data_IF_273322085108
#
_entry.id   IF_273322085108
#
_cell.length_a   1.000
_cell.length_b   1.000
_cell.length_c   1.000
_cell.angle_alpha   90.00
_cell.angle_beta   90.00
_cell.angle_gamma   90.00
#
_symmetry.space_group_name_H-M   'P 1'
#
loop_
_entity.id
_entity.type
_entity.pdbx_description
1 polymer ?
#
# COMPACT_ATOMS: atom_id res chain seq x y z
N UNK A 1 23.32 -8.04 -0.53
CA UNK A 1 22.84 -8.90 -2.09
C UNK A 1 21.80 -10.21 -1.51
N UNK A 2 20.56 -10.21 -2.49
CA UNK A 2 19.74 -11.79 -2.26
C UNK A 2 20.25 -12.54 -2.00
N UNK A 3 20.12 -13.36 -1.32
CA UNK A 3 19.90 -14.57 -0.60
C UNK A 3 18.33 -15.45 -0.02
N UNK A 4 17.43 -15.35 -0.41
CA UNK A 4 15.99 -15.85 0.19
C UNK A 4 16.34 -17.47 -1.10
N UNK A 5 16.90 -18.18 0.03
CA UNK A 5 16.60 -19.51 -0.36
C UNK A 5 15.65 -20.16 -0.44
N UNK A 6 15.18 -20.91 -1.56
CA UNK A 6 14.12 -21.80 -1.56
C UNK A 6 13.96 -22.93 -0.75
N UNK A 7 12.90 -22.37 -0.03
CA UNK A 7 12.07 -23.58 0.60
C UNK A 7 10.76 -23.86 -0.04
N UNK A 8 11.09 -25.01 -0.44
CA UNK A 8 9.75 -25.98 -0.70
C UNK A 8 8.86 -26.40 0.29
N UNK A 9 7.79 -26.20 -0.35
CA UNK A 9 6.66 -25.85 0.76
C UNK A 9 5.65 -26.90 -0.38
N UNK A 10 5.67 -28.16 -0.03
CA UNK A 10 4.93 -29.14 -1.16
C UNK A 10 3.43 -28.80 -1.13
N UNK A 11 2.56 -29.27 -1.35
CA UNK A 11 1.36 -29.69 -1.96
C UNK A 11 0.45 -29.80 -0.82
N UNK A 12 -0.80 -29.16 -1.38
CA UNK A 12 -2.11 -29.75 -1.17
C UNK A 12 -3.16 -28.86 -1.99
N UNK A 13 -3.50 -29.39 -2.87
CA UNK A 13 -4.43 -29.32 -4.44
C UNK A 13 -5.10 -27.69 -4.19
N UNK A 14 -5.18 -26.82 -5.08
CA UNK A 14 -5.42 -25.54 -5.19
C UNK A 14 -6.56 -25.75 -6.64
N UNK A 15 -7.67 -26.87 -6.46
CA UNK A 15 -8.47 -26.22 -7.53
C UNK A 15 -9.81 -25.32 -7.55
N UNK A 16 -9.10 -24.21 -8.19
CA UNK A 16 -10.16 -23.65 -8.70
C UNK A 16 -10.77 -22.66 -7.49
N UNK A 17 -10.36 -21.41 -7.37
CA UNK A 17 -11.10 -19.76 -7.26
C UNK A 17 -10.55 -18.79 -7.62
N UNK A 18 -11.48 -18.06 -8.54
CA UNK A 18 -11.46 -17.10 -9.08
C UNK A 18 -11.38 -16.04 -8.08
N UNK A 19 -10.28 -14.97 -8.77
CA UNK A 19 -9.88 -13.63 -7.43
C UNK A 19 -9.74 -13.58 -6.49
N UNK A 20 -8.74 -13.79 -5.98
CA UNK A 20 -8.06 -13.83 -4.61
C UNK A 20 -8.39 -12.27 -3.96
N UNK A 21 -9.07 -11.95 -3.88
CA UNK A 21 -10.01 -10.33 -2.92
C UNK A 21 -9.33 -10.78 -1.63
N UNK A 22 -8.18 -8.83 -1.78
CA UNK A 22 -6.96 -9.02 -0.72
C UNK A 22 -7.82 -9.88 0.71
N UNK A 23 -9.25 -10.00 1.39
CA UNK A 23 -9.01 -10.58 2.37
C UNK A 23 -8.90 -12.04 2.72
N UNK A 24 -8.75 -12.86 1.73
CA UNK A 24 -8.90 -13.80 1.12
C UNK A 24 -6.76 -14.21 1.61
N UNK A 25 -6.05 -13.55 0.73
CA UNK A 25 -4.67 -13.40 0.88
C UNK A 25 -4.32 -13.38 2.81
N UNK A 26 -5.07 -11.96 3.19
CA UNK A 26 -4.78 -11.75 4.73
C UNK A 26 -4.75 -13.43 5.59
N UNK A 27 -5.49 -14.07 5.27
CA UNK A 27 -5.94 -15.38 6.49
C UNK A 27 -4.91 -16.39 6.13
N UNK A 28 -4.18 -16.43 4.81
CA UNK A 28 -3.02 -17.25 4.55
C UNK A 28 -1.80 -16.95 5.34
N UNK A 29 -2.05 -15.67 5.41
CA UNK A 29 -0.52 -14.88 6.04
C UNK A 29 -0.72 -14.50 7.55
N UNK A 30 -1.42 -14.85 8.03
CA UNK A 30 -2.23 -14.25 9.42
C UNK A 30 -0.88 -14.17 10.56
N UNK A 31 -0.12 -15.27 10.71
CA UNK A 31 0.72 -14.91 11.04
C UNK A 31 2.33 -14.25 11.03
N UNK A 32 2.27 -14.04 10.11
CA UNK A 32 3.06 -12.78 9.32
C UNK A 32 2.14 -11.60 8.48
N UNK A 33 0.83 -11.88 8.69
CA UNK A 33 0.16 -10.90 8.05
C UNK A 33 -0.40 -9.71 8.30
N UNK A 34 0.18 -9.31 9.77
CA UNK A 34 0.15 -8.10 9.92
C UNK A 34 1.40 -7.33 9.66
N UNK A 35 2.76 -7.93 9.48
CA UNK A 35 3.86 -7.59 9.20
C UNK A 35 3.67 -7.54 6.98
N UNK A 36 3.41 -7.92 6.39
CA UNK A 36 2.50 -8.18 5.30
C UNK A 36 1.57 -6.82 5.08
N UNK A 37 0.76 -6.93 5.41
CA UNK A 37 -0.17 -5.45 5.54
C UNK A 37 0.47 -4.29 5.72
N UNK A 38 0.97 -4.50 6.99
CA UNK A 38 1.75 -3.08 7.15
C UNK A 38 2.51 -2.79 6.24
N UNK A 39 3.93 -4.03 5.56
CA UNK A 39 4.47 -3.81 4.27
C UNK A 39 3.52 -2.84 3.17
N UNK A 40 2.62 -3.70 2.56
CA UNK A 40 1.55 -3.26 1.88
C UNK A 40 1.27 -1.59 1.47
N UNK A 41 0.81 -1.69 2.99
CA UNK A 41 0.24 -0.68 2.80
C UNK A 41 1.12 0.84 3.10
N UNK A 42 2.67 0.17 3.55
CA UNK A 42 4.04 1.43 3.60
C UNK A 42 3.70 1.28 1.81
N UNK A 43 4.42 0.65 1.20
CA UNK A 43 4.35 0.81 -0.09
C UNK A 43 3.51 1.38 -1.04
N UNK A 44 2.41 0.96 -0.81
CA UNK A 44 1.26 1.93 -1.26
C UNK A 44 1.29 3.54 -1.12
N UNK A 45 1.70 3.63 0.10
CA UNK A 45 1.98 5.50 0.62
C UNK A 45 3.52 5.33 -0.30
N UNK A 46 4.43 5.19 -0.38
CA UNK A 46 5.36 5.37 -1.27
C UNK A 46 5.19 5.81 -2.20
N UNK A 47 4.22 5.05 -3.42
CA UNK A 47 3.35 5.01 -4.29
C UNK A 47 2.96 6.54 -4.09
N UNK A 48 2.04 6.81 -3.99
CA UNK A 48 1.48 7.83 -3.64
C UNK A 48 2.11 9.08 -3.13
N UNK A 49 3.55 9.15 -2.45
CA UNK A 49 4.36 10.18 -2.46
C UNK A 49 5.01 10.61 -3.86
N UNK A 50 5.14 9.17 -4.71
CA UNK A 50 5.91 9.71 -5.85
C UNK A 50 4.48 10.67 -6.99
N UNK A 51 3.45 9.69 -6.81
CA UNK A 51 2.34 10.56 -7.27
C UNK A 51 2.10 12.08 -7.21
N UNK A 52 2.17 12.06 -5.63
CA UNK A 52 2.02 13.76 -5.42
C UNK A 52 3.07 14.50 -5.62
N UNK A 53 4.65 14.09 -6.00
CA UNK A 53 5.95 14.84 -6.37
C UNK A 53 5.21 15.30 -8.22
N UNK A 54 4.49 14.11 -8.77
CA UNK A 54 4.38 14.25 -10.17
C UNK A 54 3.08 15.14 -10.44
N UNK A 55 2.07 15.32 -9.45
CA UNK A 55 1.10 15.88 -9.85
C UNK A 55 0.95 17.32 -10.13
N UNK A 56 0.13 17.82 -10.91
CA UNK A 56 -0.36 18.47 -11.14
C UNK A 56 -1.17 19.49 -10.25
N UNK A 57 -1.00 20.59 -9.66
CA UNK A 57 -1.95 21.57 -8.42
C UNK A 57 -3.03 21.31 -8.34
N UNK A 58 -3.45 21.37 -9.69
CA UNK A 58 -5.12 21.16 -9.68
C UNK A 58 -5.65 19.60 -9.39
N UNK A 59 -4.75 17.99 -9.67
CA UNK A 59 -5.35 17.43 -8.79
C UNK A 59 -5.48 17.22 -7.79
N UNK A 60 -6.78 16.76 -7.67
CA UNK A 60 -7.18 16.59 -5.83
C UNK A 60 -6.32 15.66 -5.22
N UNK A 61 -5.85 15.88 -3.80
CA UNK A 61 -5.15 15.10 -3.36
C UNK A 61 -6.28 13.81 -2.77
N UNK A 62 -6.86 13.70 -2.53
CA UNK A 62 -8.68 12.56 -2.62
C UNK A 62 -8.15 12.02 -3.80
N UNK A 63 -8.22 12.41 -4.52
CA UNK A 63 -8.50 11.48 -6.11
C UNK A 63 -6.86 10.74 -5.56
N UNK A 64 -5.82 11.13 -5.69
CA UNK A 64 -4.56 10.50 -5.74
C UNK A 64 -4.45 9.49 -4.52
N UNK A 65 -5.34 9.75 -3.50
CA UNK A 65 -5.21 8.29 -2.47
C UNK A 65 -6.68 7.19 -3.01
N UNK A 66 -7.33 7.63 -3.43
CA UNK A 66 -8.24 6.63 -4.28
C UNK A 66 -7.76 5.80 -5.31
N UNK A 67 -7.00 6.20 -6.32
CA UNK A 67 -6.35 5.68 -6.72
C UNK A 67 -5.36 4.56 -6.53
N UNK A 68 -4.80 4.93 -5.61
CA UNK A 68 -3.82 3.77 -4.69
C UNK A 68 -4.72 3.09 -3.81
N UNK A 69 -5.87 2.72 -4.00
CA UNK A 69 -6.88 2.07 -2.70
C UNK A 69 -6.96 2.44 -1.13
N UNK A 70 -6.80 3.37 -0.78
CA UNK A 70 -7.67 3.88 0.15
C UNK A 70 -9.22 4.97 -0.47
N UNK A 71 -9.35 4.29 0.60
CA UNK A 71 -11.24 4.06 0.74
C UNK A 71 -11.94 5.50 0.95
N UNK A 72 -11.09 6.45 2.17
CA UNK A 72 -11.05 7.78 2.49
C UNK A 72 -9.98 8.48 2.81
N UNK A 73 -9.98 9.83 2.37
CA UNK A 73 -9.27 11.01 2.66
C UNK A 73 -8.51 10.97 3.75
N UNK A 74 -9.58 11.50 4.67
CA UNK A 74 -8.82 11.47 6.27
C UNK A 74 -7.96 10.11 7.00
N UNK A 75 -8.25 8.94 6.17
CA UNK A 75 -7.60 7.62 6.46
C UNK A 75 -6.12 7.41 5.69
N UNK A 76 -6.23 8.17 4.60
CA UNK A 76 -5.13 8.58 3.81
C UNK A 76 -4.40 9.64 4.64
N UNK A 77 -4.65 10.27 4.74
CA UNK A 77 -4.38 11.76 5.16
C UNK A 77 -3.18 11.42 6.76
N UNK A 78 -4.11 10.59 7.87
CA UNK A 78 -3.58 10.10 8.66
C UNK A 78 -2.18 9.11 8.64
N UNK A 79 -2.47 8.09 7.86
CA UNK A 79 -1.67 7.12 7.51
C UNK A 79 -0.35 7.87 7.01
N UNK A 80 -0.39 8.37 5.80
CA UNK A 80 0.39 9.43 5.24
C UNK A 80 1.05 10.14 6.29
N UNK A 81 0.69 10.87 7.14
CA UNK A 81 1.24 11.72 8.10
C UNK A 81 1.85 10.77 9.43
N UNK A 82 1.29 9.73 9.51
CA UNK A 82 2.11 8.78 10.41
C UNK A 82 3.49 8.59 9.71
N UNK A 83 3.79 8.10 8.34
CA UNK A 83 4.62 7.54 8.20
C UNK A 83 5.41 8.60 7.48
N UNK A 84 5.31 9.59 6.70
CA UNK A 84 6.07 10.80 6.48
C UNK A 84 6.38 12.29 7.31
N UNK A 85 5.68 11.89 8.48
CA UNK A 85 5.73 13.29 9.08
C UNK A 85 5.09 14.24 8.97
N UNK A 86 4.25 14.53 8.20
CA UNK A 86 4.16 15.90 7.33
C UNK A 86 2.56 15.63 6.02
N UNK A 87 1.42 16.33 6.18
CA UNK A 87 0.60 15.94 5.20
C UNK A 87 0.92 16.17 3.90
N UNK A 88 -0.19 15.09 3.06
CA UNK A 88 0.31 14.68 2.04
C UNK A 88 -0.03 16.42 0.81
N UNK A 89 -0.74 17.48 1.47
CA UNK A 89 -0.94 18.35 0.70
C UNK A 89 0.70 19.54 1.23
N UNK A 90 1.24 19.07 2.55
CA UNK A 90 2.66 19.68 2.85
C UNK A 90 3.57 18.77 1.96
N UNK A 91 3.70 17.87 1.60
CA UNK A 91 4.29 17.27 1.03
C UNK A 91 4.39 17.59 -0.45
N UNK A 92 3.05 17.74 -1.24
CA UNK A 92 3.27 18.46 -2.32
C UNK A 92 4.16 19.82 -2.81
N UNK A 93 3.44 20.58 -1.82
CA UNK A 93 4.31 22.03 -1.77
C UNK A 93 5.76 21.98 -1.96
N UNK A 94 6.28 20.91 -0.57
CA UNK A 94 7.77 20.82 -0.13
C UNK A 94 8.71 20.38 -1.66
N UNK A 95 7.49 19.86 -2.71
CA UNK A 95 8.70 18.96 -3.69
C UNK A 95 8.71 19.91 -4.76
N UNK A 96 8.24 21.35 -4.46
CA UNK A 96 8.79 22.26 -5.60
C UNK A 96 9.44 23.27 -5.31
#
# INVERSE_FOLDING_TARGET
MMLFRKSTCARSGWRGKPECRVRSLYRLFADKGLVVAQYIKNRRLDLCAQALQSAHDDEKLAGIGYRWGFSDHSHFSTAFKQRFGISPGEYRKRGR
#
